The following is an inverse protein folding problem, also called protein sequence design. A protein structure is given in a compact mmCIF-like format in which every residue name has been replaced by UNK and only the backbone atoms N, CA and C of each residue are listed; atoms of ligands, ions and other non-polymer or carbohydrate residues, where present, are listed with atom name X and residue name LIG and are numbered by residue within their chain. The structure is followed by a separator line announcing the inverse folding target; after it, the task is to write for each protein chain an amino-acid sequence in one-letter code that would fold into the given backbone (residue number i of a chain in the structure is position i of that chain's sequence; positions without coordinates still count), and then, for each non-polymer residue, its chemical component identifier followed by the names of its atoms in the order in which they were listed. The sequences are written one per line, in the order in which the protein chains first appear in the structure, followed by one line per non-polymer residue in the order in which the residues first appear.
data_IF_695923929864
#
_entry.id   IF_695923929864
#
_cell.length_a   1.000
_cell.length_b   1.000
_cell.length_c   1.000
_cell.angle_alpha   90.00
_cell.angle_beta   90.00
_cell.angle_gamma   90.00
#
_symmetry.space_group_name_H-M   'P 1'
#
loop_
_entity.id
_entity.type
_entity.pdbx_description
1 polymer ?
#
# COMPACT_ATOMS: atom_id res chain seq x y z
N UNK A 1 -4.35 -1.04 -13.27
CA UNK A 1 -3.20 -0.54 -11.86
C UNK A 1 -4.24 -0.78 -10.83
N UNK A 2 -5.84 0.36 -10.83
CA UNK A 2 -6.69 0.64 -9.29
C UNK A 2 -7.43 -0.54 -9.42
N UNK A 3 -7.86 -1.34 -9.90
CA UNK A 3 -8.87 -2.70 -9.57
C UNK A 3 -7.92 -3.67 -9.21
N UNK A 4 -6.44 -3.51 -9.24
CA UNK A 4 -5.63 -4.71 -8.39
C UNK A 4 -5.58 -4.60 -6.44
N UNK A 5 -5.62 -3.19 -6.27
CA UNK A 5 -6.00 -2.80 -5.00
C UNK A 5 -7.10 -3.18 -3.98
N UNK A 6 -8.18 -3.61 -4.79
CA UNK A 6 -9.36 -4.59 -4.23
C UNK A 6 -9.28 -5.55 -3.51
N UNK A 7 -7.75 -5.98 -4.37
CA UNK A 7 -7.60 -7.25 -3.59
C UNK A 7 -6.67 -7.51 -2.43
N UNK A 8 -6.41 -6.28 -1.97
CA UNK A 8 -5.45 -6.01 -0.80
C UNK A 8 -6.64 -5.76 0.61
N UNK A 9 -5.93 -6.60 1.40
CA UNK A 9 -7.05 -5.79 2.70
C UNK A 9 -7.05 -4.98 3.07
N UNK A 10 -7.90 -3.84 3.82
CA UNK A 10 -8.57 -2.59 3.87
C UNK A 10 -7.31 -1.91 4.35
N UNK A 11 -6.46 -1.98 5.15
CA UNK A 11 -5.43 -1.76 6.01
C UNK A 11 -4.32 -1.30 5.22
N UNK A 12 -3.86 -2.60 4.45
CA UNK A 12 -2.95 -2.41 3.36
C UNK A 12 -3.15 -1.66 2.09
N UNK A 13 -4.46 -1.51 1.41
CA UNK A 13 -4.98 -1.21 0.74
C UNK A 13 -4.93 0.63 0.67
N UNK A 14 -5.67 1.35 1.89
CA UNK A 14 -5.31 2.42 2.36
C UNK A 14 -3.98 3.15 2.23
N UNK A 15 -2.75 2.30 3.03
CA UNK A 15 -1.72 3.08 2.91
C UNK A 15 -1.07 2.85 1.86
N UNK A 16 -1.11 1.48 0.63
CA UNK A 16 -0.68 1.22 -0.68
C UNK A 16 -1.22 3.36 -1.35
N UNK A 17 -2.24 3.23 -1.44
CA UNK A 17 -2.97 4.11 -1.82
C UNK A 17 -2.28 5.78 -1.29
N UNK A 18 -2.50 6.38 -0.07
CA UNK A 18 -1.92 7.17 0.19
C UNK A 18 -0.24 7.52 0.18
N UNK A 19 0.22 6.36 -0.23
CA UNK A 19 2.07 6.43 -0.34
C UNK A 19 2.33 5.94 -1.91
N UNK A 20 1.12 6.06 -2.97
CA UNK A 20 2.04 5.48 -3.94
C UNK A 20 1.05 6.08 -4.85
N UNK A 21 -0.19 6.65 -4.81
CA UNK A 21 -1.11 7.40 -5.43
C UNK A 21 -1.24 8.89 -5.06
N UNK A 22 -1.21 8.96 -3.62
CA UNK A 22 -1.34 10.52 -3.03
C UNK A 22 0.34 11.11 -2.88
N UNK A 23 1.14 10.21 -3.25
CA UNK A 23 2.61 10.53 -2.86
C UNK A 23 3.59 11.01 -1.31
N UNK A 24 2.12 10.74 -0.44
CA UNK A 24 2.63 10.82 0.84
C UNK A 24 3.26 10.10 1.28
N UNK A 25 4.40 11.01 2.59
CA UNK A 25 5.37 10.00 3.20
C UNK A 25 4.68 9.37 4.29
N UNK A 26 5.83 8.32 4.70
CA UNK A 26 5.12 7.43 5.90
C UNK A 26 4.65 8.46 6.87
N UNK A 27 5.60 9.30 7.40
CA UNK A 27 5.25 10.67 8.73
C UNK A 27 3.95 10.76 7.92
N UNK A 28 3.12 11.57 6.94
CA UNK A 28 2.21 12.30 6.41
C UNK A 28 0.82 10.66 6.70
N UNK A 29 1.58 9.51 5.53
CA UNK A 29 0.51 8.64 6.54
C UNK A 29 0.59 8.18 7.48
N UNK A 30 0.95 8.55 8.96
CA UNK A 30 1.17 7.79 10.05
C UNK A 30 0.01 9.26 10.41
N UNK A 31 0.30 10.64 10.40
CA UNK A 31 -0.93 11.12 10.53
C UNK A 31 -1.85 11.05 10.27
N UNK A 32 -2.51 11.09 8.65
CA UNK A 32 -3.27 11.04 8.05
C UNK A 32 -4.73 9.82 8.59
N UNK A 33 -4.02 8.18 8.86
CA UNK A 33 -4.23 6.79 9.29
C UNK A 33 -4.19 7.04 11.08
N UNK A 34 -3.49 7.72 11.51
CA UNK A 34 -3.13 7.61 13.04
C UNK A 34 -2.72 6.47 13.29
N UNK A 35 -2.22 5.26 12.43
CA UNK A 35 -1.34 4.50 13.01
C UNK A 35 -0.13 4.83 13.00
N UNK A 36 0.90 3.63 13.61
CA UNK A 36 2.20 4.31 13.90
C UNK A 36 3.12 4.04 13.11
N UNK A 37 4.11 4.41 12.47
CA UNK A 37 5.25 4.79 11.30
C UNK A 37 5.51 3.22 11.64
N UNK A 38 5.78 2.01 12.37
CA UNK A 38 6.32 0.90 12.22
C UNK A 38 4.97 0.07 11.34
N UNK A 39 3.77 0.22 11.67
CA UNK A 39 2.62 -0.03 11.31
C UNK A 39 2.25 0.58 9.35
N UNK A 40 2.67 1.66 9.20
CA UNK A 40 3.07 2.25 7.52
C UNK A 40 3.68 1.45 6.68
N UNK A 41 4.97 1.03 7.50
CA UNK A 41 5.64 0.24 6.99
C UNK A 41 5.37 -1.13 6.96
N UNK A 42 4.88 -1.87 7.96
CA UNK A 42 4.94 -3.10 7.38
C UNK A 42 3.53 -3.45 6.75
N UNK A 43 2.40 -2.20 6.71
CA UNK A 43 1.61 -2.70 5.87
C UNK A 43 1.82 -2.45 4.62
N UNK A 44 2.30 -1.13 4.36
CA UNK A 44 3.55 -1.30 3.07
C UNK A 44 4.32 -2.36 2.12
N UNK A 45 4.86 -3.05 3.43
CA UNK A 45 5.77 -4.34 2.56
C UNK A 45 4.77 -5.37 2.71
N UNK A 46 4.21 -5.84 3.15
CA UNK A 46 2.91 -6.61 3.25
C UNK A 46 1.92 -6.29 1.65
N UNK A 47 1.73 -5.37 1.79
CA UNK A 47 0.69 -5.21 0.68
C UNK A 47 1.29 -5.37 -0.62
N UNK A 48 2.70 -4.43 -0.85
CA UNK A 48 3.14 -4.83 -2.10
C UNK A 48 3.88 -6.37 -2.51
N UNK A 49 3.89 -7.18 -1.26
CA UNK A 49 4.11 -8.48 -1.54
C UNK A 49 3.25 -9.39 -1.85
N UNK A 50 2.03 -9.15 -1.27
CA UNK A 50 0.39 -9.32 -1.61
C UNK A 50 0.58 -9.41 -3.25
N UNK A 51 0.69 -7.93 -3.68
CA UNK A 51 0.18 -7.50 -4.81
C UNK A 51 1.44 -8.22 -5.99
N UNK A 52 2.49 -8.89 -5.53
CA UNK A 52 3.66 -9.06 -6.10
C UNK A 52 3.25 -10.87 -6.72
N UNK A 53 2.40 -11.26 -5.36
CA UNK A 53 1.84 -13.03 -5.35
C UNK A 53 0.91 -13.09 -6.38
N UNK A 54 -0.23 -12.00 -6.01
CA UNK A 54 -1.53 -12.50 -7.12
C UNK A 54 -0.99 -11.74 -8.44
N UNK A 55 -0.35 -10.49 -8.74
CA UNK A 55 -0.15 -10.23 -10.01
C UNK A 55 1.68 -10.58 -10.69
N UNK A 56 1.72 -11.22 -11.11
CA UNK A 56 3.54 -11.38 -11.30
C UNK A 56 3.98 -10.72 -12.14
N UNK A 57 2.98 -10.73 -13.43
CA UNK A 57 3.22 -9.94 -14.69
C UNK A 57 3.11 -8.43 -14.65
N UNK A 58 3.44 -8.21 -13.37
CA UNK A 58 2.78 -6.49 -12.71
C UNK A 58 3.99 -5.18 -13.30
N UNK A 59 4.95 -5.57 -14.00
CA UNK A 59 6.04 -4.95 -14.53
C UNK A 59 5.71 -5.13 -15.99
N UNK A 60 5.23 -3.99 -16.59
CA UNK A 60 5.26 -3.34 -18.12
C UNK A 60 4.54 -4.37 -19.33
N UNK A 61 3.50 -3.74 -19.41
CA UNK A 61 2.75 -4.19 -20.71
C UNK A 61 2.70 -2.38 -21.58
#
# INVERSE_FOLDING_TARGET
MVRMLDELPPAQRRVIALRYFCDLSERETEATLRISIGAVKSATSRGLATLRTLHPEGAVA
#
